data_IF_206801589804
#
_entry.id   IF_206801589804
#
_cell.length_a   1.000
_cell.length_b   1.000
_cell.length_c   1.000
_cell.angle_alpha   90.00
_cell.angle_beta   90.00
_cell.angle_gamma   90.00
#
_symmetry.space_group_name_H-M   'P 1'
#
loop_
_entity.id
_entity.type
_entity.pdbx_description
1 polymer ?
#
# COMPACT_ATOMS: atom_id res chain seq x y z
N UNK A 1 3.88 -10.28 -21.58
CA UNK A 1 3.85 -8.37 -22.07
C UNK A 1 4.56 -8.80 -23.91
N UNK A 2 3.44 -8.00 -24.63
CA UNK A 2 3.90 -7.67 -25.60
C UNK A 2 5.14 -6.86 -25.99
N UNK A 3 5.58 -7.16 -26.94
CA UNK A 3 6.58 -6.11 -27.49
C UNK A 3 5.84 -4.80 -27.65
N UNK A 4 5.24 -3.97 -27.95
CA UNK A 4 4.43 -2.79 -28.38
C UNK A 4 4.19 -2.42 -27.04
N UNK A 5 3.52 -2.80 -26.05
CA UNK A 5 3.64 -2.57 -24.63
C UNK A 5 4.90 -2.22 -23.99
N UNK A 6 5.76 -3.10 -23.88
CA UNK A 6 7.13 -2.75 -23.43
C UNK A 6 8.01 -1.88 -23.97
N UNK A 7 7.67 -1.45 -25.10
CA UNK A 7 8.19 0.12 -26.15
C UNK A 7 7.84 1.02 -25.28
N UNK A 8 6.12 0.84 -25.29
CA UNK A 8 5.55 2.59 -24.87
C UNK A 8 6.24 2.32 -23.19
N UNK A 9 5.81 1.24 -22.86
CA UNK A 9 6.40 2.11 -20.90
C UNK A 9 7.77 2.02 -20.58
N UNK A 10 8.95 1.82 -21.52
CA UNK A 10 10.20 1.82 -21.46
C UNK A 10 10.52 3.02 -20.78
N UNK A 11 9.99 3.92 -21.02
CA UNK A 11 10.59 5.87 -20.24
C UNK A 11 9.34 6.76 -20.27
N UNK A 12 8.47 5.71 -19.45
CA UNK A 12 7.09 6.59 -18.66
C UNK A 12 7.39 6.17 -16.89
N UNK A 13 7.50 6.99 -16.77
CA UNK A 13 7.78 7.42 -14.96
C UNK A 13 6.33 6.75 -14.16
N UNK A 14 6.63 6.21 -13.98
CA UNK A 14 5.23 5.00 -13.16
C UNK A 14 5.17 5.89 -11.76
N UNK A 15 4.27 5.96 -11.08
CA UNK A 15 4.14 6.14 -9.44
C UNK A 15 3.04 4.94 -9.17
N UNK A 16 3.16 4.51 -8.38
CA UNK A 16 2.14 3.57 -7.53
C UNK A 16 2.29 3.49 -6.39
N UNK A 17 0.71 3.96 -5.97
CA UNK A 17 0.53 3.84 -4.40
C UNK A 17 -0.10 2.90 -3.90
N UNK A 18 0.82 2.62 -2.41
CA UNK A 18 0.76 1.29 -2.71
C UNK A 18 0.30 0.94 -0.80
N UNK A 19 -0.46 0.04 -0.36
CA UNK A 19 -0.29 -0.09 1.05
C UNK A 19 -0.27 -1.42 1.59
N UNK A 20 -0.07 -2.45 2.50
CA UNK A 20 -0.74 -3.98 2.51
C UNK A 20 -0.21 -5.10 1.94
N UNK A 21 -1.05 -5.79 1.88
CA UNK A 21 -0.45 -7.27 0.89
C UNK A 21 -1.03 -6.98 -0.61
N UNK A 22 -2.19 -6.30 -0.71
CA UNK A 22 -2.55 -6.65 -1.91
C UNK A 22 -2.05 -4.88 -2.74
N UNK A 23 -1.39 -4.37 -1.81
CA UNK A 23 -0.52 -3.32 -2.74
C UNK A 23 0.59 -3.34 -2.81
N UNK A 24 1.53 -4.09 -1.77
CA UNK A 24 2.59 -5.44 -1.95
C UNK A 24 2.87 -6.12 -3.34
N UNK A 25 1.78 -6.73 -3.55
CA UNK A 25 1.57 -8.01 -4.61
C UNK A 25 1.55 -7.26 -5.96
N UNK A 26 0.88 -5.70 -6.15
CA UNK A 26 0.71 -5.21 -7.68
C UNK A 26 2.17 -4.58 -7.96
N UNK A 27 2.86 -4.20 -6.60
CA UNK A 27 4.26 -3.34 -6.83
C UNK A 27 5.51 -4.15 -7.27
N UNK A 28 4.93 -5.52 -6.63
CA UNK A 28 6.07 -6.82 -7.20
C UNK A 28 5.67 -7.06 -8.57
N UNK A 29 4.66 -7.21 -9.09
CA UNK A 29 4.19 -6.95 -10.27
C UNK A 29 4.81 -6.35 -11.26
N UNK A 30 4.87 -4.77 -10.88
CA UNK A 30 5.07 -3.52 -11.97
C UNK A 30 6.87 -3.85 -11.69
N UNK A 31 6.79 -3.89 -10.85
CA UNK A 31 8.75 -4.27 -10.77
C UNK A 31 9.58 -5.58 -11.29
N UNK A 32 8.26 -6.21 -11.67
CA UNK A 32 8.71 -7.26 -12.63
C UNK A 32 8.55 -6.86 -14.18
N UNK A 33 8.44 -6.15 -14.91
CA UNK A 33 7.57 -5.42 -16.22
C UNK A 33 8.09 -4.16 -16.34
N UNK A 34 8.20 -3.30 -15.44
CA UNK A 34 8.46 -2.01 -15.70
C UNK A 34 10.13 -1.27 -15.64
N UNK A 35 10.78 -0.73 -16.33
CA UNK A 35 12.06 -0.46 -16.38
C UNK A 35 12.57 -0.03 -14.33
N UNK A 36 12.65 -0.14 -13.84
CA UNK A 36 13.11 -0.02 -12.45
C UNK A 36 13.36 1.52 -12.35
N UNK A 37 14.23 1.85 -13.09
CA UNK A 37 14.19 3.75 -12.61
C UNK A 37 13.78 4.41 -12.82
N UNK A 38 12.28 3.51 -13.76
CA UNK A 38 11.42 4.67 -13.63
C UNK A 38 10.04 4.12 -13.36
N UNK A 39 9.87 3.18 -12.25
CA UNK A 39 8.88 3.13 -11.31
C UNK A 39 9.48 3.64 -9.63
N UNK A 40 8.55 4.02 -9.01
CA UNK A 40 8.37 4.64 -7.65
C UNK A 40 7.25 4.47 -7.00
N UNK A 41 7.33 3.80 -6.00
CA UNK A 41 6.54 3.26 -4.66
C UNK A 41 6.77 3.75 -4.12
N UNK A 42 5.10 4.69 -3.54
CA UNK A 42 4.54 5.30 -2.56
C UNK A 42 3.99 4.19 -1.60
N UNK A 43 4.60 4.23 -0.09
CA UNK A 43 4.00 3.19 0.71
C UNK A 43 3.47 4.37 1.71
N UNK A 44 2.33 3.99 2.26
CA UNK A 44 1.47 3.96 3.65
C UNK A 44 2.51 3.81 4.64
N UNK A 45 2.28 5.10 5.67
CA UNK A 45 3.07 5.22 7.15
C UNK A 45 2.25 5.49 8.20
N UNK A 46 0.93 5.47 7.66
CA UNK A 46 -0.36 5.81 8.54
C UNK A 46 -0.40 5.00 9.43
N UNK A 47 -0.09 3.11 9.29
CA UNK A 47 0.20 2.57 10.59
C UNK A 47 1.15 2.18 11.14
N UNK A 48 2.56 2.84 10.61
CA UNK A 48 3.58 2.72 11.94
C UNK A 48 3.31 3.35 13.24
N UNK A 49 4.05 2.86 13.78
CA UNK A 49 3.61 2.57 15.52
C UNK A 49 5.04 2.28 16.21
N UNK A 50 5.31 2.42 17.45
CA UNK A 50 6.34 2.02 18.30
C UNK A 50 6.07 1.01 19.35
N UNK A 51 7.14 -0.34 19.48
CA UNK A 51 6.96 -1.25 19.81
C UNK A 51 8.21 -1.88 20.51
N UNK A 52 8.41 -2.07 21.84
CA UNK A 52 9.60 -2.42 22.55
C UNK A 52 10.84 -1.17 22.40
N UNK A 53 10.23 0.20 22.32
CA UNK A 53 11.17 0.96 21.48
C UNK A 53 11.93 1.57 20.05
N UNK A 54 11.07 0.53 19.57
CA UNK A 54 11.40 0.20 18.00
C UNK A 54 10.68 0.52 17.07
N UNK A 55 10.62 1.20 15.94
CA UNK A 55 9.90 1.81 15.10
C UNK A 55 9.16 0.91 14.32
N UNK A 56 7.80 -0.12 13.89
CA UNK A 56 7.60 -0.40 13.63
C UNK A 56 6.47 0.03 12.22
N UNK A 57 6.96 -0.68 10.58
CA UNK A 57 6.25 0.05 9.81
C UNK A 57 5.91 -0.95 8.76
N UNK A 58 4.66 -1.31 9.29
CA UNK A 58 4.02 -2.64 8.46
C UNK A 58 3.76 -2.64 7.10
N UNK A 59 3.43 -1.47 6.40
CA UNK A 59 2.68 -1.46 5.15
C UNK A 59 4.46 -0.99 4.40
N UNK A 60 5.43 -0.62 4.80
CA UNK A 60 6.91 -0.60 4.67
C UNK A 60 7.36 -1.90 4.56
N UNK A 61 7.56 -2.88 5.44
CA UNK A 61 8.14 -3.80 5.65
C UNK A 61 7.62 -4.76 4.47
N UNK A 62 6.26 -4.90 4.38
CA UNK A 62 5.44 -6.04 3.50
C UNK A 62 5.95 -5.39 2.08
N UNK A 63 5.98 -3.89 1.58
CA UNK A 63 6.44 -4.12 0.45
C UNK A 63 7.80 -4.06 -0.05
N UNK A 64 8.86 -4.22 1.28
CA UNK A 64 10.18 -4.08 1.11
C UNK A 64 10.45 -5.81 1.08
N UNK A 65 9.42 -6.71 1.99
CA UNK A 65 10.19 -7.78 1.64
C UNK A 65 9.27 -8.79 0.66
N UNK A 66 8.62 -8.12 0.17
CA UNK A 66 7.79 -8.86 -1.42
C UNK A 66 8.74 -8.32 -2.44
N UNK A 67 9.46 -7.30 -2.24
CA UNK A 67 10.01 -6.83 -3.55
C UNK A 67 11.53 -7.49 -3.25
N UNK A 68 12.04 -7.70 -2.17
CA UNK A 68 12.98 -8.28 -1.69
C UNK A 68 12.56 -10.08 -2.20
N UNK A 69 11.88 -10.19 -2.36
CA UNK A 69 11.66 -11.43 -2.66
C UNK A 69 11.75 -12.71 -0.91
N UNK A 70 11.90 -11.80 0.07
CA UNK A 70 11.87 -12.47 1.56
C UNK A 70 10.83 -12.59 2.40
N UNK A 71 9.32 -12.09 1.77
CA UNK A 71 7.92 -12.22 2.11
C UNK A 71 7.57 -13.74 2.46
N UNK A 72 6.89 -13.69 3.87
CA UNK A 72 6.27 -15.13 4.01
C UNK A 72 4.85 -15.09 3.15
N UNK A 73 5.12 -16.11 2.24
CA UNK A 73 3.72 -15.93 1.12
C UNK A 73 2.54 -17.01 2.16
N UNK A 74 2.72 -17.66 2.59
CA UNK A 74 1.69 -18.00 3.68
C UNK A 74 0.56 -16.94 4.41
N UNK A 75 1.25 -16.40 5.12
CA UNK A 75 0.89 -15.39 6.21
C UNK A 75 0.24 -14.40 5.17
N UNK A 76 1.37 -13.75 4.08
CA UNK A 76 1.32 -12.45 3.32
C UNK A 76 1.91 -11.54 4.10
N UNK A 77 2.47 -11.70 5.69
CA UNK A 77 3.35 -10.46 6.11
C UNK A 77 4.22 -11.09 6.67
N UNK A 78 5.44 -10.39 7.11
CA UNK A 78 6.38 -11.10 7.84
C UNK A 78 7.28 -11.33 6.84
N UNK A 79 8.63 -12.54 7.09
CA UNK A 79 9.13 -12.53 6.68
C UNK A 79 9.50 -14.19 6.78
N UNK A 80 9.83 -15.36 5.28
CA UNK A 80 9.74 -16.32 5.27
C UNK A 80 10.87 -16.48 5.84
N UNK A 81 11.11 -17.41 6.56
CA UNK A 81 11.87 -18.59 7.50
C UNK A 81 11.98 -18.22 8.96
N UNK A 82 10.79 -17.63 9.34
CA UNK A 82 10.85 -17.15 10.90
C UNK A 82 11.11 -17.83 11.46
N UNK A 83 12.04 -17.11 12.55
CA UNK A 83 11.71 -18.19 14.21
C UNK A 83 11.17 -16.83 15.23
N UNK A 84 10.78 -17.06 16.29
CA UNK A 84 9.80 -16.56 17.47
C UNK A 84 10.24 -16.37 18.69
N UNK A 85 11.27 -16.75 19.04
CA UNK A 85 12.18 -16.97 20.16
C UNK A 85 12.55 -15.66 20.91
N UNK A 86 12.66 -14.54 20.20
CA UNK A 86 12.42 -13.13 20.60
C UNK A 86 11.47 -12.83 21.65
N UNK A 87 10.66 -12.66 20.77
CA UNK A 87 9.33 -12.22 21.13
C UNK A 87 8.63 -13.09 21.94
N UNK A 88 8.79 -14.84 22.26
CA UNK A 88 8.21 -15.61 23.23
C UNK A 88 9.34 -15.37 24.38
N UNK A 89 10.22 -14.94 24.81
CA UNK A 89 11.07 -14.93 25.67
C UNK A 89 10.58 -12.88 26.43
N UNK A 90 10.05 -12.04 25.58
CA UNK A 90 9.16 -10.66 25.79
C UNK A 90 8.04 -11.40 26.27
N UNK A 91 7.82 -12.37 25.92
CA UNK A 91 6.54 -12.26 26.51
C UNK A 91 6.45 -13.03 27.92
N UNK A 92 7.85 -13.74 27.97
CA UNK A 92 8.07 -14.85 29.24
C UNK A 92 8.43 -13.60 30.20
N UNK A 93 8.85 -12.58 30.27
CA UNK A 93 9.84 -11.59 30.70
C UNK A 93 8.36 -10.07 31.68
N UNK A 94 7.28 -10.80 30.73
CA UNK A 94 6.20 -9.61 31.16
C UNK A 94 5.78 -8.40 29.97
N UNK A 95 6.69 -8.64 28.96
CA UNK A 95 6.85 -7.27 28.07
C UNK A 95 5.21 -7.81 26.93
N UNK A 96 5.17 -6.43 26.15
CA UNK A 96 4.15 -6.61 25.42
C UNK A 96 4.30 -7.15 24.18
N UNK A 97 3.06 -8.37 23.64
CA UNK A 97 3.57 -9.00 22.63
C UNK A 97 2.42 -9.39 22.13
N UNK A 98 1.32 -8.35 21.71
CA UNK A 98 0.55 -8.26 20.76
C UNK A 98 0.57 -8.65 19.83
N UNK A 99 1.37 -7.58 18.91
CA UNK A 99 2.50 -7.54 17.34
C UNK A 99 3.00 -8.58 17.51
N UNK A 100 2.78 -9.77 16.74
CA UNK A 100 4.18 -11.13 16.14
C UNK A 100 5.12 -10.25 15.48
N UNK A 101 6.22 -10.37 16.44
CA UNK A 101 7.40 -9.82 15.35
C UNK A 101 8.49 -11.20 15.61
N UNK A 102 8.60 -11.70 14.27
CA UNK A 102 9.72 -12.61 13.77
C UNK A 102 10.90 -12.25 14.21
N UNK A 103 12.10 -13.34 14.29
CA UNK A 103 13.22 -12.60 14.65
C UNK A 103 14.21 -12.04 13.43
N UNK A 104 14.05 -12.62 12.39
CA UNK A 104 14.44 -11.77 11.19
C UNK A 104 13.85 -10.49 10.71
N UNK A 105 12.41 -10.68 11.34
CA UNK A 105 11.82 -8.92 11.13
C UNK A 105 12.23 -7.94 12.37
N UNK A 106 12.38 -8.63 13.40
CA UNK A 106 13.34 -8.05 14.88
C UNK A 106 14.38 -6.85 14.11
N UNK A 107 15.07 -7.73 13.27
CA UNK A 107 16.84 -7.27 12.59
C UNK A 107 16.09 -5.87 11.94
N UNK A 108 15.27 -6.06 10.86
CA UNK A 108 15.48 -5.00 10.07
C UNK A 108 14.58 -3.52 10.54
N UNK A 109 13.68 -3.79 12.18
CA UNK A 109 13.45 -2.86 12.75
C UNK A 109 14.40 -2.30 13.79
N UNK A 110 15.24 -3.21 14.36
CA UNK A 110 16.35 -2.83 14.77
C UNK A 110 17.20 -1.66 14.12
N UNK A 111 17.60 -2.25 12.62
CA UNK A 111 18.35 -1.22 11.82
C UNK A 111 17.63 -0.22 11.30
N UNK A 112 16.69 0.62 10.95
CA UNK A 112 15.53 1.29 10.73
C UNK A 112 15.42 2.54 12.18
N UNK A 113 15.37 1.60 13.73
CA UNK A 113 15.66 2.48 14.70
C UNK A 113 17.09 3.18 15.15
N UNK A 114 17.66 2.00 14.58
CA UNK A 114 19.39 3.10 14.95
C UNK A 114 19.29 4.44 13.88
N UNK A 115 18.91 4.07 12.66
CA UNK A 115 19.24 5.19 11.88
C UNK A 115 18.15 6.43 12.26
N UNK A 116 16.84 6.40 12.82
CA UNK A 116 16.41 7.49 13.19
C UNK A 116 16.73 7.93 14.38
N UNK A 117 17.34 7.15 15.24
CA UNK A 117 18.26 7.76 16.77
C UNK A 117 19.31 7.99 16.28
N UNK A 118 19.68 8.26 15.01
CA UNK A 118 21.01 8.94 15.00
C UNK A 118 20.58 10.28 13.72
N UNK A 119 19.27 9.87 14.06
CA UNK A 119 19.10 11.67 13.05
C UNK A 119 18.33 11.54 11.98
N UNK A 120 18.55 10.46 11.24
CA UNK A 120 18.34 9.99 9.68
C UNK A 120 17.01 9.68 9.64
N UNK A 121 16.65 9.96 8.77
CA UNK A 121 15.53 9.91 8.00
C UNK A 121 14.27 8.47 7.71
N UNK A 122 13.24 8.62 7.73
CA UNK A 122 12.61 7.17 7.56
C UNK A 122 12.97 6.75 5.81
N UNK A 123 12.79 7.67 4.92
CA UNK A 123 13.57 7.43 3.41
C UNK A 123 14.71 7.56 3.40
N UNK A 124 15.90 7.53 4.60
CA UNK A 124 17.24 7.17 4.26
C UNK A 124 17.19 5.65 4.63
N UNK A 125 16.60 5.46 6.30
CA UNK A 125 16.27 4.28 6.58
C UNK A 125 15.83 3.28 5.71
N UNK A 126 14.42 3.39 4.74
CA UNK A 126 13.83 2.53 3.46
C UNK A 126 15.41 2.41 2.29
N UNK A 127 15.88 3.76 2.22
CA UNK A 127 16.38 3.48 1.13
C UNK A 127 17.53 2.59 1.30
N UNK A 128 18.33 2.02 2.52
CA UNK A 128 19.29 1.63 3.02
C UNK A 128 18.99 0.00 3.06
N UNK A 129 17.65 0.07 3.94
CA UNK A 129 17.20 -1.85 3.46
C UNK A 129 17.01 -2.01 2.63
N UNK A 130 16.15 -1.50 1.50
CA UNK A 130 16.42 -1.60 -0.07
C UNK A 130 17.11 -2.30 -0.61
N UNK A 131 18.27 -1.35 -0.42
CA UNK A 131 19.75 -1.65 -1.04
C UNK A 131 20.49 -3.09 -0.64
N UNK A 132 19.97 -3.35 0.70
CA UNK A 132 20.71 -4.32 1.45
C UNK A 132 19.69 -6.06 1.08
N UNK A 133 18.44 -5.81 0.42
CA UNK A 133 17.44 -6.54 0.45
C UNK A 133 17.41 -6.92 -1.38
N UNK A 134 18.15 -6.06 -2.25
CA UNK A 134 18.31 -6.07 -4.02
C UNK A 134 17.66 -5.06 -4.17
N UNK A 135 16.66 -4.36 -3.98
CA UNK A 135 15.60 -3.81 -4.29
C UNK A 135 16.03 -2.68 -5.40
N UNK A 136 16.14 -2.77 -6.90
CA UNK A 136 16.04 -1.84 -7.21
C UNK A 136 15.31 -0.28 -7.65
N UNK A 137 13.94 -1.14 -7.47
CA UNK A 137 12.90 0.01 -7.46
C UNK A 137 12.63 0.80 -6.54
N UNK A 138 12.34 2.40 -6.74
CA UNK A 138 12.23 3.28 -5.72
C UNK A 138 11.05 3.18 -4.87
N UNK A 139 11.64 2.84 -3.55
CA UNK A 139 10.32 2.61 -2.57
C UNK A 139 10.81 3.88 -1.88
N UNK A 140 9.26 4.67 -1.24
CA UNK A 140 9.45 5.84 -0.81
C UNK A 140 8.40 6.16 0.17
N UNK A 141 8.64 6.48 1.38
CA UNK A 141 7.73 6.90 2.64
C UNK A 141 6.40 8.06 2.35
N UNK A 142 5.71 7.75 2.64
CA UNK A 142 4.95 9.11 1.87
C UNK A 142 5.41 10.16 2.34
N UNK A 143 5.59 10.61 3.72
CA UNK A 143 6.63 11.54 4.43
C UNK A 143 7.37 10.78 5.44
N UNK A 144 8.13 11.51 5.95
CA UNK A 144 9.55 11.31 7.22
C UNK A 144 8.38 11.87 8.10
N UNK A 145 7.73 12.20 8.51
CA UNK A 145 6.64 13.08 9.61
C UNK A 145 6.23 11.64 9.48
N UNK A 146 6.13 11.75 11.46
CA UNK A 146 4.17 10.83 12.03
C UNK A 146 3.48 11.09 11.50
N UNK A 147 2.65 9.99 10.75
CA UNK A 147 1.36 10.56 10.37
C UNK A 147 0.33 10.17 10.89
N UNK A 148 -0.20 9.20 12.12
CA UNK A 148 -0.42 7.83 12.51
C UNK A 148 -2.27 8.06 12.13
N UNK A 149 -2.71 7.18 11.28
CA UNK A 149 -4.34 6.88 11.06
C UNK A 149 -4.69 6.08 12.49
N UNK A 150 -5.68 7.01 12.75
CA UNK A 150 -6.67 6.40 13.87
C UNK A 150 -8.00 6.40 13.95
N UNK A 151 -8.24 5.09 14.61
CA UNK A 151 -9.82 4.15 14.09
C UNK A 151 -11.00 4.96 15.48
N UNK A 152 -11.88 5.90 15.30
CA UNK A 152 -12.84 6.31 15.77
C UNK A 152 -13.85 5.29 16.07
N UNK A 153 -13.92 4.54 17.32
CA UNK A 153 -14.99 3.86 17.60
C UNK A 153 -16.33 4.26 18.30
N UNK A 154 -16.81 3.44 19.02
CA UNK A 154 -18.06 4.56 20.11
C UNK A 154 -17.19 4.50 21.17
N UNK A 155 -16.48 4.23 22.09
CA UNK A 155 -16.06 4.01 22.96
C UNK A 155 -14.58 4.45 22.86
N UNK A 156 -13.93 4.93 22.41
CA UNK A 156 -12.86 5.02 21.71
C UNK A 156 -11.83 5.31 20.79
N UNK A 157 -10.58 6.33 20.56
CA UNK A 157 -9.91 6.51 19.11
C UNK A 157 -8.61 5.49 19.91
N UNK A 158 -8.25 4.63 18.83
CA UNK A 158 -7.24 3.79 18.83
C UNK A 158 -6.52 3.85 17.47
N UNK A 159 -5.26 3.77 17.65
CA UNK A 159 -3.94 3.87 16.49
C UNK A 159 -4.62 2.20 15.72
N UNK A 160 -4.26 2.36 14.23
CA UNK A 160 -4.68 1.69 13.75
C UNK A 160 -3.97 0.27 13.66
N UNK A 161 -2.96 -0.31 14.11
CA UNK A 161 -2.51 -1.43 14.16
C UNK A 161 -3.15 -1.53 15.54
N UNK A 162 -4.00 -0.72 16.92
CA UNK A 162 -4.22 -0.94 17.67
C UNK A 162 -5.28 -1.56 17.66
N UNK A 163 -5.88 -1.25 17.06
CA UNK A 163 -7.86 -1.45 16.14
C UNK A 163 -7.38 -2.95 15.96
N UNK A 164 -6.56 -3.00 15.02
CA UNK A 164 -6.52 -4.02 13.60
C UNK A 164 -6.21 -5.69 14.62
N UNK A 165 -5.03 -5.49 14.92
CA UNK A 165 -4.04 -6.16 15.33
C UNK A 165 -4.64 -6.95 16.53
N UNK A 166 -4.81 -5.85 17.84
CA UNK A 166 -4.47 -5.90 19.47
C UNK A 166 -6.15 -6.39 19.87
N UNK A 167 -6.94 -5.61 19.63
CA UNK A 167 -7.96 -5.79 19.51
C UNK A 167 -9.13 -6.52 18.84
N UNK A 168 -8.48 -7.17 17.35
CA UNK A 168 -8.95 -8.09 16.64
C UNK A 168 -10.00 -7.67 15.21
N UNK A 169 -9.76 -6.22 15.71
CA UNK A 169 -10.57 -5.17 14.83
C UNK A 169 -11.93 -5.67 15.10
N UNK A 170 -12.64 -6.11 16.42
CA UNK A 170 -13.85 -6.65 16.93
C UNK A 170 -14.81 -5.11 17.03
N UNK A 171 -14.06 -4.13 17.94
CA UNK A 171 -14.68 -2.14 17.71
C UNK A 171 -15.26 -2.15 15.93
N UNK A 172 -16.58 -1.40 16.51
CA UNK A 172 -17.44 -0.77 15.57
C UNK A 172 -16.79 0.13 15.03
N UNK A 173 -16.44 0.80 13.72
CA UNK A 173 -15.93 1.36 13.40
C UNK A 173 -16.72 2.85 13.29
N UNK A 174 -16.17 3.90 13.43
CA UNK A 174 -17.42 5.01 12.87
C UNK A 174 -16.78 6.16 12.05
N UNK A 175 -15.56 6.12 12.19
CA UNK A 175 -14.74 7.20 11.24
C UNK A 175 -13.13 6.66 11.25
N UNK A 176 -12.69 6.69 10.38
CA UNK A 176 -10.92 7.21 10.02
C UNK A 176 -10.64 8.61 10.04
N UNK A 177 -9.46 8.98 11.17
CA UNK A 177 -9.25 10.17 11.86
C UNK A 177 -7.76 10.05 11.06
N UNK A 178 -7.42 11.11 9.83
CA UNK A 178 -6.36 11.33 9.46
C UNK A 178 -5.28 12.80 10.39
N UNK A 179 -4.11 12.90 10.20
CA UNK A 179 -3.30 13.68 10.88
C UNK A 179 -3.53 14.74 10.18
N UNK A 180 -3.42 15.96 10.60
CA UNK A 180 -3.47 17.36 9.75
C UNK A 180 -1.91 17.79 9.65
N UNK A 181 -1.24 18.83 8.47
CA UNK A 181 -0.34 19.14 8.68
C UNK A 181 0.92 18.57 8.27
N UNK A 182 0.64 17.44 8.10
CA UNK A 182 1.80 16.01 7.20
C UNK A 182 2.11 16.25 5.81
N UNK A 183 3.56 16.68 5.31
CA UNK A 183 3.80 16.83 4.46
C UNK A 183 5.06 16.02 3.65
N UNK A 184 4.74 15.47 2.40
CA UNK A 184 5.66 14.92 1.00
C UNK A 184 6.86 15.25 1.38
N UNK A 185 7.55 14.22 1.28
CA UNK A 185 9.31 14.17 1.04
C UNK A 185 9.41 15.39 -0.21
N UNK A 186 10.67 15.73 -0.25
CA UNK A 186 10.94 16.15 -1.77
C UNK A 186 10.91 15.31 -3.11
N UNK A 187 11.57 13.56 -2.44
CA UNK A 187 11.39 12.59 -3.22
C UNK A 187 10.17 12.00 -3.75
N UNK A 188 8.93 12.74 -3.13
CA UNK A 188 7.67 12.19 -3.47
C UNK A 188 7.02 12.64 -4.51
N UNK A 189 7.03 14.52 -4.07
CA UNK A 189 7.01 15.44 -4.51
C UNK A 189 7.83 15.28 -6.16
N UNK A 190 9.08 15.14 -6.24
CA UNK A 190 9.97 15.02 -7.72
C UNK A 190 9.50 13.92 -8.32
N UNK A 191 9.25 12.61 -7.95
CA UNK A 191 8.34 11.33 -8.54
C UNK A 191 7.41 11.43 -9.16
N UNK A 192 5.98 12.58 -8.52
CA UNK A 192 5.03 12.64 -8.65
C UNK A 192 4.87 13.93 -9.69
N UNK A 193 5.86 14.85 -9.35
CA UNK A 193 6.37 15.38 -11.19
C UNK A 193 6.37 15.35 -12.04
N UNK A 194 7.06 14.38 -12.01
CA UNK A 194 7.95 13.36 -13.62
C UNK A 194 6.47 12.25 -13.76
N UNK A 195 5.70 12.15 -12.89
CA UNK A 195 4.50 10.76 -13.50
C UNK A 195 3.98 10.76 -14.94
N UNK A 196 4.44 10.19 -15.59
CA UNK A 196 3.33 9.80 -16.58
C UNK A 196 2.04 8.89 -16.51
N UNK A 197 1.78 8.30 -15.43
CA UNK A 197 0.75 7.42 -14.92
C UNK A 197 1.17 7.17 -13.35
N UNK A 198 -0.13 7.09 -12.80
CA UNK A 198 -0.37 7.16 -11.31
C UNK A 198 -1.29 6.14 -10.97
N UNK A 199 -0.64 5.25 -10.37
CA UNK A 199 -1.73 3.84 -9.87
C UNK A 199 -1.84 3.86 -8.85
N UNK A 200 -3.06 3.48 -8.03
CA UNK A 200 -3.56 3.23 -7.10
C UNK A 200 -3.94 1.51 -6.79
N UNK A 201 -2.61 1.01 -6.47
CA UNK A 201 -2.59 -0.47 -6.30
C UNK A 201 -4.17 -0.86 -5.46
N UNK A 202 -4.56 -2.17 -5.36
CA UNK A 202 -5.78 -2.71 -4.58
C UNK A 202 -5.28 -2.76 -3.51
N UNK A 203 -4.88 -1.81 -2.46
CA UNK A 203 -5.46 -1.48 -1.22
C UNK A 203 -6.73 -1.03 -0.71
N UNK A 204 -6.54 -0.99 0.96
CA UNK A 204 -7.63 -0.36 1.62
C UNK A 204 -7.79 0.89 1.51
N UNK A 205 -8.79 1.87 0.92
CA UNK A 205 -8.40 3.09 0.43
C UNK A 205 -9.13 3.68 1.71
N UNK A 206 -9.16 3.56 3.28
CA UNK A 206 -9.58 4.61 3.74
C UNK A 206 -8.26 4.78 4.77
N UNK A 207 -7.29 3.30 4.92
CA UNK A 207 -6.22 3.26 6.06
C UNK A 207 -4.80 3.00 5.23
N UNK A 208 -4.69 2.39 3.96
CA UNK A 208 -3.48 2.75 3.33
C UNK A 208 -3.74 3.76 1.84
N UNK A 209 -4.46 4.02 1.46
CA UNK A 209 -4.56 5.08 0.37
C UNK A 209 -4.76 6.62 1.08
N UNK A 210 -5.75 6.63 1.54
CA UNK A 210 -6.21 8.20 2.06
C UNK A 210 -5.02 8.59 3.16
N UNK A 211 -4.16 7.84 3.68
CA UNK A 211 -3.40 8.31 4.15
C UNK A 211 -2.00 9.26 3.22
N UNK A 212 -1.64 8.42 2.24
CA UNK A 212 -1.45 8.64 1.66
C UNK A 212 -1.69 9.75 0.85
N UNK A 213 -2.52 10.15 0.49
CA UNK A 213 -3.56 11.31 -0.34
C UNK A 213 -3.68 12.27 0.66
N UNK A 214 -3.94 12.49 2.28
CA UNK A 214 -3.90 13.01 2.80
C UNK A 214 -2.78 14.03 3.22
N UNK A 215 -1.51 13.62 2.78
CA UNK A 215 -0.13 13.81 2.63
C UNK A 215 -0.13 15.07 1.74
N UNK A 216 -0.07 16.66 2.72
CA UNK A 216 0.31 17.51 1.28
C UNK A 216 1.60 17.81 1.08
N UNK A 217 1.29 17.69 -0.82
CA UNK A 217 0.69 18.05 -1.93
C UNK A 217 0.19 16.85 -2.50
N UNK A 218 0.03 15.42 -1.53
CA UNK A 218 0.35 14.81 -2.49
C UNK A 218 -1.13 14.60 -3.49
N UNK A 219 -2.31 14.70 -2.81
CA UNK A 219 -3.86 14.88 -3.46
C UNK A 219 -3.90 15.99 -4.65
N UNK A 220 -3.76 17.10 -4.40
CA UNK A 220 -3.53 17.99 -5.71
C UNK A 220 -2.68 18.09 -6.74
N UNK A 221 -1.55 17.32 -6.47
CA UNK A 221 -0.70 16.81 -7.71
C UNK A 221 -1.43 15.94 -8.42
N UNK A 222 -1.99 14.66 -8.22
CA UNK A 222 -2.75 13.94 -8.32
C UNK A 222 -3.76 14.64 -9.57
N UNK A 223 -4.51 15.54 -8.51
CA UNK A 223 -5.46 15.67 -9.69
C UNK A 223 -5.26 17.20 -10.37
N UNK A 224 -4.25 17.88 -10.26
CA UNK A 224 -3.99 19.12 -10.84
C UNK A 224 -2.76 18.90 -12.25
N UNK A 225 -2.29 17.44 -11.92
CA UNK A 225 -0.88 17.63 -13.33
C UNK A 225 -1.64 16.41 -14.05
N UNK A 226 -1.44 16.77 -15.69
CA UNK A 226 -2.02 15.98 -16.79
C UNK A 226 -1.10 14.90 -16.63
N UNK A 227 -1.94 13.50 -16.25
CA UNK A 227 -1.39 12.14 -16.17
C UNK A 227 -2.68 11.20 -15.86
N UNK A 228 -2.33 9.91 -16.12
CA UNK A 228 -3.78 8.89 -16.41
C UNK A 228 -3.26 8.43 -14.63
N UNK A 229 -4.68 8.79 -14.23
CA UNK A 229 -4.33 7.70 -13.04
C UNK A 229 -5.56 6.69 -12.88
N UNK A 230 -5.06 5.83 -12.85
CA UNK A 230 -5.99 4.40 -12.95
C UNK A 230 -5.84 3.45 -11.35
N UNK A 231 -7.02 3.57 -10.94
CA UNK A 231 -7.21 2.41 -9.54
C UNK A 231 -7.54 0.90 -9.67
N UNK A 232 -7.37 0.03 -8.61
CA UNK A 232 -7.84 -1.32 -8.70
C UNK A 232 -8.33 -1.91 -7.46
N UNK A 233 -9.44 -1.89 -8.00
CA UNK A 233 -10.68 -2.51 -6.99
C UNK A 233 -9.91 -3.51 -5.77
N UNK A 234 -9.73 -3.19 -4.09
CA UNK A 234 -9.50 -3.71 -3.48
C UNK A 234 -10.77 -5.46 -2.88
N UNK A 235 -11.81 -4.68 -3.46
CA UNK A 235 -12.61 -6.16 -3.21
C UNK A 235 -13.57 -6.21 -4.70
N UNK A 236 -13.50 -7.94 -4.28
CA UNK A 236 -13.99 -8.47 -5.50
C UNK A 236 -15.05 -9.50 -4.78
N UNK A 237 -16.30 -9.92 -5.85
CA UNK A 237 -17.42 -10.42 -5.52
C UNK A 237 -18.10 -9.53 -3.86
N UNK A 238 -17.65 -8.49 -3.66
CA UNK A 238 -18.62 -7.96 -2.56
C UNK A 238 -17.57 -8.76 -1.42
N UNK A 239 -16.80 -8.65 -1.48
CA UNK A 239 -16.03 -9.06 -0.31
C UNK A 239 -14.47 -8.31 -0.26
N UNK A 240 -13.34 -8.43 0.73
CA UNK A 240 -12.09 -7.86 0.57
C UNK A 240 -11.42 -9.35 0.88
N UNK A 241 -10.50 -9.27 -0.23
CA UNK A 241 -9.59 -10.77 -0.29
C UNK A 241 -8.53 -10.68 0.82
N UNK A 242 -8.02 -9.33 1.27
CA UNK A 242 -7.21 -9.36 2.82
C UNK A 242 -7.88 -7.89 3.65
N UNK A 243 -7.79 -8.17 5.09
CA UNK A 243 -8.04 -7.12 5.98
C UNK A 243 -9.77 -6.63 5.90
N UNK A 244 -9.56 -5.56 6.55
CA UNK A 244 -10.99 -5.07 7.49
C UNK A 244 -12.26 -4.49 6.02
N UNK A 245 -11.16 -4.06 5.05
CA UNK A 245 -11.73 -3.23 3.90
C UNK A 245 -13.50 -3.07 4.15
N UNK A 246 -13.98 -4.53 3.69
CA UNK A 246 -15.47 -4.77 3.34
C UNK A 246 -16.07 -4.41 4.80
N UNK A 247 -15.49 -4.68 5.97
CA UNK A 247 -16.07 -4.19 7.55
C UNK A 247 -16.66 -2.96 7.30
N UNK A 248 -15.13 -2.00 7.41
CA UNK A 248 -14.91 -0.69 7.26
C UNK A 248 -16.52 -0.38 6.64
N UNK A 249 -16.08 -0.74 5.32
CA UNK A 249 -17.36 0.14 4.11
C UNK A 249 -18.57 -0.61 4.97
N UNK A 250 -19.08 -1.63 5.58
CA UNK A 250 -20.23 -1.79 6.11
C UNK A 250 -20.60 -1.08 7.02
N UNK A 251 -19.71 -0.86 8.11
CA UNK A 251 -20.10 -0.24 9.18
C UNK A 251 -19.73 1.50 9.25
N UNK A 252 -19.18 1.79 7.94
CA UNK A 252 -19.19 3.18 7.92
C UNK A 252 -20.32 3.95 6.93
N UNK A 253 -21.54 2.68 6.55
CA UNK A 253 -22.31 2.91 5.65
C UNK A 253 -22.35 2.83 4.27
N UNK A 254 -21.58 2.25 3.44
CA UNK A 254 -21.21 1.86 2.13
C UNK A 254 -21.47 0.65 1.93
N UNK A 255 -22.30 0.78 0.33
CA UNK A 255 -22.12 -0.49 -0.19
C UNK A 255 -20.62 -1.20 -0.21
N UNK A 256 -21.06 -2.57 0.58
CA UNK A 256 -19.15 -3.75 -0.23
C UNK A 256 -19.68 -4.04 -1.25
N UNK A 257 -18.92 -3.14 -2.43
CA UNK A 257 -18.89 -3.23 -3.78
C UNK A 257 -17.72 -2.87 -4.47
N UNK A 258 -16.74 -2.66 -5.86
CA UNK A 258 -16.32 -2.46 -6.49
C UNK A 258 -16.85 -0.88 -6.86
N UNK A 259 -17.74 -1.20 -7.44
CA UNK A 259 -18.50 0.59 -7.63
C UNK A 259 -18.37 1.43 -6.55
N UNK A 260 -18.96 1.14 -5.39
CA UNK A 260 -18.80 1.69 -4.48
C UNK A 260 -17.30 2.58 -4.05
N UNK A 261 -15.58 1.54 -3.89
CA UNK A 261 -14.68 2.03 -4.10
C UNK A 261 -14.42 2.91 -5.35
N UNK A 262 -14.67 2.69 -6.72
CA UNK A 262 -14.69 3.74 -7.54
C UNK A 262 -15.49 5.11 -7.72
N UNK A 263 -16.77 5.08 -6.64
CA UNK A 263 -17.35 6.34 -6.41
C UNK A 263 -16.46 6.94 -5.59
N UNK A 264 -15.85 6.49 -4.39
CA UNK A 264 -14.98 6.54 -3.30
C UNK A 264 -13.80 7.84 -3.69
N UNK A 265 -12.79 7.07 -4.79
CA UNK A 265 -12.06 8.19 -5.73
C UNK A 265 -12.46 8.96 -6.13
N UNK A 266 -14.22 8.81 -6.83
CA UNK A 266 -14.50 9.99 -7.54
C UNK A 266 -13.44 10.60 -8.79
N UNK A 267 -13.44 12.21 -8.80
CA UNK A 267 -12.99 12.76 -9.66
C UNK A 267 -11.20 12.68 -9.84
N UNK A 268 -10.88 11.63 -8.38
CA UNK A 268 -9.25 11.39 -8.15
C UNK A 268 -8.69 10.89 -9.91
N UNK A 269 -9.43 9.21 -9.78
CA UNK A 269 -9.40 8.71 -11.20
C UNK A 269 -9.86 8.52 -12.29
N UNK A 270 -9.32 8.67 -13.26
CA UNK A 270 -9.14 8.36 -14.82
C UNK A 270 -10.22 7.53 -15.19
N UNK A 271 -9.53 5.58 -14.56
CA UNK A 271 -9.71 4.45 -14.98
C UNK A 271 -10.19 3.57 -13.63
N UNK A 272 -10.08 2.53 -13.94
CA UNK A 272 -10.95 2.00 -12.23
C UNK A 272 -10.48 0.21 -13.11
N UNK A 273 -9.95 -0.36 -12.31
CA UNK A 273 -10.15 -1.64 -12.88
C UNK A 273 -10.70 -2.66 -11.87
N UNK A 274 -11.80 -3.72 -12.29
CA UNK A 274 -12.58 -4.69 -11.07
C UNK A 274 -12.70 -6.04 -12.14
N UNK A 275 -12.28 -6.60 -11.06
CA UNK A 275 -12.74 -8.28 -11.16
C UNK A 275 -13.36 -8.44 -11.68
N UNK A 276 -13.35 -9.78 -12.40
CA UNK A 276 -14.29 -10.54 -13.47
C UNK A 276 -15.70 -10.84 -12.89
N UNK A 277 -15.49 -11.18 -11.29
CA UNK A 277 -16.52 -11.54 -10.34
C UNK A 277 -17.67 -9.97 -10.19
N UNK A 278 -16.83 -8.76 -10.26
CA UNK A 278 -17.94 -7.87 -10.68
C UNK A 278 -17.91 -7.29 -11.68
N UNK A 279 -17.72 -7.93 -13.06
CA UNK A 279 -18.42 -7.48 -14.48
C UNK A 279 -20.25 -6.46 -14.38
N UNK A 280 -20.72 -7.43 -13.77
CA UNK A 280 -22.04 -6.92 -13.72
C UNK A 280 -22.58 -5.40 -13.36
N UNK A 281 -21.26 -5.25 -12.50
CA UNK A 281 -21.33 -3.55 -12.05
C UNK A 281 -20.83 -2.74 -12.92
N UNK A 282 -19.80 -3.31 -13.59
CA UNK A 282 -18.58 -2.78 -14.43
C UNK A 282 -19.32 -1.13 -15.01
N UNK A 283 -20.42 -1.62 -15.65
CA UNK A 283 -21.43 -0.50 -16.16
C UNK A 283 -21.61 0.87 -15.51
N UNK A 284 -21.75 0.51 -14.20
CA UNK A 284 -22.62 1.74 -13.05
C UNK A 284 -21.05 2.30 -12.61
N UNK A 285 -20.00 2.49 -12.82
CA UNK A 285 -18.93 3.36 -12.56
C UNK A 285 -18.59 3.82 -13.56
N UNK A 286 -18.55 5.69 -13.23
CA UNK A 286 -17.93 6.66 -13.82
C UNK A 286 -17.37 6.99 -14.27
N UNK A 287 -16.04 6.22 -14.29
CA UNK A 287 -15.31 6.40 -14.86
C UNK A 287 -14.54 4.96 -16.38
N UNK A 288 -13.49 5.29 -17.29
CA UNK A 288 -13.55 3.96 -18.01
C UNK A 288 -12.82 2.87 -17.24
N UNK A 289 -13.85 1.77 -17.25
CA UNK A 289 -13.52 0.35 -16.70
C UNK A 289 -12.92 -0.50 -17.38
N UNK A 290 -11.48 -1.34 -16.74
CA UNK A 290 -11.53 -2.63 -16.86
C UNK A 290 -12.01 -3.57 -16.30
N UNK A 291 -12.67 -4.73 -16.73
CA UNK A 291 -12.54 -6.00 -16.20
C UNK A 291 -11.76 -6.98 -16.46
N UNK A 292 -10.98 -7.75 -15.47
CA UNK A 292 -9.95 -8.62 -15.50
C UNK A 292 -10.05 -9.49 -14.36
N UNK A 293 -9.10 -10.69 -14.72
CA UNK A 293 -8.86 -11.18 -13.17
C UNK A 293 -7.67 -10.62 -12.50
N UNK A 294 -8.02 -9.70 -10.99
CA UNK A 294 -7.56 -8.94 -10.26
C UNK A 294 -6.92 -9.92 -9.15
N UNK A 295 -6.92 -11.19 -8.96
CA UNK A 295 -6.46 -12.11 -7.88
C UNK A 295 -5.10 -12.34 -8.38
N UNK A 296 -4.29 -12.21 -7.19
CA UNK A 296 -2.61 -12.31 -7.33
C UNK A 296 -2.26 -13.77 -6.36
N UNK A 297 -2.27 -14.73 -7.03
CA UNK A 297 -1.73 -16.18 -6.11
C UNK A 297 -0.89 -15.95 -6.24
N UNK A 298 0.07 -16.17 -7.19
CA UNK A 298 1.76 -16.33 -7.23
C UNK A 298 2.17 -14.64 -8.61
N UNK A 299 3.94 -15.49 -8.65
CA UNK A 299 4.43 -13.93 -9.55
C UNK A 299 4.11 -14.05 -10.80
N UNK A 300 3.16 -15.03 -11.31
CA UNK A 300 2.81 -14.73 -12.95
C UNK A 300 1.32 -13.62 -12.86
N UNK A 301 1.16 -14.06 -11.93
CA UNK A 301 -0.57 -13.69 -11.68
C UNK A 301 -0.19 -12.21 -11.29
N UNK A 302 0.99 -11.62 -10.47
CA UNK A 302 1.02 -10.13 -9.94
C UNK A 302 1.46 -9.56 -11.73
N UNK A 303 2.39 -10.21 -12.82
CA UNK A 303 3.18 -9.35 -13.89
C UNK A 303 1.89 -9.55 -14.51
N UNK A 304 1.00 -10.21 -14.62
CA UNK A 304 -0.16 -10.51 -15.71
C UNK A 304 -1.09 -8.89 -15.00
N UNK A 305 -1.27 -9.00 -13.92
CA UNK A 305 -2.30 -8.04 -13.47
C UNK A 305 -1.44 -6.72 -13.71
N UNK A 306 0.01 -6.42 -13.60
CA UNK A 306 0.74 -5.02 -13.77
C UNK A 306 0.79 -4.88 -15.34
N UNK A 307 0.75 -5.65 -16.43
CA UNK A 307 0.16 -5.67 -17.83
C UNK A 307 -1.23 -5.14 -18.04
N UNK A 308 -2.42 -5.92 -17.71
CA UNK A 308 -3.52 -5.52 -17.45
C UNK A 308 -3.47 -3.99 -17.43
N UNK A 309 -3.10 -3.11 -16.01
CA UNK A 309 -3.18 -2.01 -15.33
C UNK A 309 -1.97 -1.29 -16.22
N UNK A 310 -1.14 -1.61 -16.91
CA UNK A 310 0.26 -0.38 -17.86
C UNK A 310 -0.91 -0.16 -19.17
N UNK A 311 -1.17 -1.78 -19.37
CA UNK A 311 -2.05 -1.31 -20.46
C UNK A 311 -3.06 -0.47 -20.87
N UNK A 312 -4.48 -0.77 -19.45
CA UNK A 312 -5.01 0.32 -19.28
C UNK A 312 -4.99 1.82 -19.27
N UNK A 313 -4.22 1.77 -18.61
CA UNK A 313 -3.43 3.57 -18.17
C UNK A 313 -2.95 3.91 -19.53
N UNK A 314 -2.23 3.62 -20.53
CA UNK A 314 -2.15 3.97 -21.53
C UNK A 314 -3.00 4.07 -22.62
N UNK A 315 -4.43 3.09 -22.54
CA UNK A 315 -5.29 3.86 -23.26
C UNK A 315 -6.53 4.48 -22.89
N UNK A 316 -6.38 4.79 -21.13
CA UNK A 316 -6.81 6.20 -20.86
C UNK A 316 -6.17 7.08 -21.05
N UNK A 317 -4.78 7.21 -21.04
CA UNK A 317 -4.48 8.81 -21.17
C UNK A 317 -4.36 9.10 -22.66
N UNK A 318 -4.98 8.45 -23.84
CA UNK A 318 -4.76 8.70 -25.21
C UNK A 318 -6.09 9.74 -24.95
#
# INVERSE_FOLDING_TARGET
MGPELQAQIAELNIVCLAGGVGGAKLASGLAQIAPTQHLTIIVNTGDDFQLLGLTICPDMDTVTYTLGDVSNLQTGWGREGESWVTIEEVRRLGGPSWFSLGDLDLATHLVRSQFLAEGQTLTSATRHLCTQYGIKTQLLPMSDQAAPTMIVTKDDVLPFQTWFVKEGWQPAIRQVQLPQDVRATAQVIHALEKADIVIVAPSNPFVSIDPILNVYPIREMIMDLPRAVVAVSPIVGGKAIKGPAAKMMAEMGLPVSAAAVASYYGELIDGFICDQEDAHISQTIHCETLVCDTIMRNKGDRARLAEDVLGFALSVAD
#
